data_IF_417910675101
#
_entry.id   IF_417910675101
#
_cell.length_a   1.000
_cell.length_b   1.000
_cell.length_c   1.000
_cell.angle_alpha   90.00
_cell.angle_beta   90.00
_cell.angle_gamma   90.00
#
_symmetry.space_group_name_H-M   'P 1'
#
loop_
_entity.id
_entity.type
_entity.pdbx_description
1 polymer ?
#
# COMPACT_ATOMS: atom_id res chain seq x y z
N UNK A 1 -3.09 -1.52 24.57
CA UNK A 1 -2.16 -2.31 23.40
C UNK A 1 -0.67 -1.53 24.14
N UNK A 2 0.34 -2.20 24.23
CA UNK A 2 1.65 -1.49 24.25
C UNK A 2 2.47 -1.78 22.27
N UNK A 3 2.85 -0.82 22.21
CA UNK A 3 3.96 -0.66 20.99
C UNK A 3 4.98 -0.71 20.94
N UNK A 4 5.99 -0.97 20.46
CA UNK A 4 7.75 -0.85 20.97
C UNK A 4 7.72 -0.53 19.12
N UNK A 5 8.62 0.65 18.83
CA UNK A 5 9.16 1.03 17.74
C UNK A 5 10.97 0.22 17.55
N UNK A 6 11.08 0.63 16.35
CA UNK A 6 12.90 0.46 16.14
C UNK A 6 13.10 -0.92 16.84
N UNK A 7 12.37 -2.06 16.79
CA UNK A 7 12.96 -3.29 17.30
C UNK A 7 12.86 -4.53 16.03
N UNK A 8 13.89 -5.06 15.09
CA UNK A 8 12.96 -5.89 14.35
C UNK A 8 12.69 -7.17 14.78
N UNK A 9 11.83 -7.42 14.04
CA UNK A 9 11.30 -9.04 14.15
C UNK A 9 11.93 -10.50 13.52
N UNK A 10 13.15 -11.02 13.73
CA UNK A 10 14.19 -11.90 12.76
C UNK A 10 13.39 -13.27 12.99
N UNK A 11 12.90 -13.73 13.49
CA UNK A 11 12.47 -15.17 13.44
C UNK A 11 11.21 -15.22 14.50
N UNK A 12 10.44 -16.53 14.40
CA UNK A 12 9.47 -17.00 15.08
C UNK A 12 9.84 -17.93 16.09
N UNK A 13 9.13 -18.05 17.12
CA UNK A 13 9.44 -19.34 18.33
C UNK A 13 8.83 -20.16 18.27
N UNK A 14 9.30 -21.52 18.55
CA UNK A 14 8.74 -22.91 18.12
C UNK A 14 8.74 -23.42 19.26
N UNK A 15 8.02 -23.95 19.85
CA UNK A 15 7.94 -25.44 20.89
C UNK A 15 8.12 -26.54 19.86
N UNK A 16 8.70 -27.63 20.66
CA UNK A 16 8.86 -29.13 20.53
C UNK A 16 7.73 -29.37 19.70
N UNK A 17 6.53 -29.02 19.38
CA UNK A 17 5.27 -29.81 18.84
C UNK A 17 5.74 -28.91 17.50
N UNK A 18 6.26 -27.87 16.89
CA UNK A 18 6.16 -27.22 16.14
C UNK A 18 5.29 -26.03 16.09
N UNK A 19 4.46 -25.55 17.14
CA UNK A 19 3.65 -24.45 17.14
C UNK A 19 4.33 -23.20 17.61
N UNK A 20 3.92 -22.17 16.58
CA UNK A 20 4.46 -20.95 17.27
C UNK A 20 3.93 -20.45 18.49
N UNK A 21 4.95 -19.99 19.31
CA UNK A 21 4.91 -19.82 20.47
C UNK A 21 5.61 -18.53 20.84
N UNK A 22 6.17 -17.63 20.18
CA UNK A 22 6.65 -16.27 19.91
C UNK A 22 7.63 -16.19 19.24
N UNK A 23 8.16 -14.86 19.53
CA UNK A 23 9.04 -13.90 18.05
C UNK A 23 10.48 -14.20 18.63
N UNK A 24 11.09 -13.47 17.89
CA UNK A 24 12.53 -13.62 18.22
C UNK A 24 13.17 -12.41 17.73
N UNK A 25 13.39 -11.34 18.50
CA UNK A 25 14.05 -9.81 18.32
C UNK A 25 15.57 -9.63 18.56
N UNK A 26 16.49 -9.79 18.08
CA UNK A 26 17.78 -9.94 18.18
C UNK A 26 18.08 -10.96 19.13
N UNK A 27 18.54 -10.78 20.74
CA UNK A 27 18.95 -11.79 21.66
C UNK A 27 17.45 -12.18 22.11
N UNK A 28 16.54 -11.42 22.23
CA UNK A 28 15.63 -11.60 22.98
C UNK A 28 14.27 -11.92 22.44
N UNK A 29 13.72 -12.99 23.07
CA UNK A 29 12.18 -13.95 23.39
C UNK A 29 11.60 -13.17 23.74
N UNK A 30 10.26 -13.59 22.82
CA UNK A 30 8.86 -12.73 23.51
C UNK A 30 8.05 -13.39 23.02
N UNK A 31 7.57 -14.36 24.45
CA UNK A 31 6.68 -15.74 24.45
C UNK A 31 5.11 -14.65 23.87
N UNK A 32 4.18 -15.53 23.07
CA UNK A 32 3.10 -15.17 22.76
C UNK A 32 1.85 -16.49 22.88
N UNK A 33 0.52 -16.42 23.08
CA UNK A 33 0.35 -17.30 22.89
C UNK A 33 -0.68 -17.37 21.40
N UNK A 34 -0.71 -16.51 21.15
CA UNK A 34 -0.89 -16.15 18.87
C UNK A 34 -0.59 -15.06 18.89
N UNK A 35 0.46 -15.50 17.64
CA UNK A 35 1.30 -14.49 17.35
C UNK A 35 0.80 -13.86 15.68
N UNK A 36 0.46 -12.58 15.50
CA UNK A 36 -0.18 -12.53 13.83
C UNK A 36 0.97 -11.60 13.41
N UNK A 37 1.00 -11.96 11.69
CA UNK A 37 1.99 -11.57 10.90
C UNK A 37 1.30 -10.50 10.33
N UNK A 38 2.09 -9.28 10.38
CA UNK A 38 1.10 -8.02 9.95
C UNK A 38 2.62 -7.45 8.85
N UNK A 39 3.25 -7.91 8.07
CA UNK A 39 4.55 -7.63 7.55
C UNK A 39 4.69 -7.29 5.88
N UNK A 40 3.61 -6.99 5.96
CA UNK A 40 2.82 -6.63 4.09
C UNK A 40 3.02 -7.81 3.28
N UNK A 41 3.24 -7.44 1.93
CA UNK A 41 3.29 -8.05 0.79
C UNK A 41 4.71 -8.81 1.15
N UNK A 42 5.47 -8.25 1.19
CA UNK A 42 6.85 -9.46 1.74
C UNK A 42 6.95 -10.64 2.35
N UNK A 43 6.07 -10.55 3.14
CA UNK A 43 5.81 -11.66 4.03
C UNK A 43 6.77 -12.45 4.55
N UNK A 44 7.84 -11.67 5.48
CA UNK A 44 9.06 -11.76 5.28
C UNK A 44 9.35 -13.17 6.59
N UNK A 45 8.22 -13.29 7.19
CA UNK A 45 7.61 -14.38 8.54
C UNK A 45 6.69 -15.68 7.96
N UNK A 46 6.23 -15.25 7.07
CA UNK A 46 4.88 -16.10 6.48
C UNK A 46 5.37 -17.24 5.55
N UNK A 47 6.77 -17.74 5.45
CA UNK A 47 7.34 -18.79 4.70
C UNK A 47 7.47 -19.83 6.10
N UNK A 48 8.22 -18.98 7.50
CA UNK A 48 8.74 -20.16 8.31
C UNK A 48 7.31 -20.27 9.31
N UNK A 49 6.33 -19.45 8.61
CA UNK A 49 4.98 -19.64 9.62
C UNK A 49 3.85 -20.95 8.85
N UNK A 50 3.98 -20.47 7.99
CA UNK A 50 2.72 -21.56 7.35
C UNK A 50 3.03 -22.07 6.10
N UNK A 51 5.36 -21.92 5.62
CA UNK A 51 5.32 -22.12 4.03
C UNK A 51 4.78 -21.50 2.63
N UNK A 52 3.95 -20.22 3.31
CA UNK A 52 3.77 -19.32 2.23
C UNK A 52 4.90 -19.11 1.34
N UNK A 53 5.36 -19.11 0.15
CA UNK A 53 6.03 -18.24 -0.69
C UNK A 53 5.59 -16.99 -1.15
N UNK A 54 6.18 -16.31 -1.44
CA UNK A 54 6.19 -15.02 -2.05
C UNK A 54 5.19 -14.83 -3.75
N UNK A 55 4.39 -14.10 -3.54
CA UNK A 55 3.35 -14.40 -4.90
C UNK A 55 4.35 -13.83 -5.63
N UNK A 56 4.12 -14.61 -7.61
CA UNK A 56 4.98 -14.01 -8.69
C UNK A 56 5.04 -12.75 -9.28
N UNK A 57 5.24 -12.17 -9.58
CA UNK A 57 5.55 -10.79 -10.28
C UNK A 57 3.75 -10.46 -11.01
N UNK A 58 2.94 -11.77 -11.24
CA UNK A 58 2.03 -11.30 -12.33
C UNK A 58 0.87 -11.03 -11.19
N UNK A 59 1.11 -11.51 -9.73
CA UNK A 59 0.08 -11.39 -9.08
C UNK A 59 0.40 -10.45 -8.47
N UNK A 60 1.43 -9.10 -8.51
CA UNK A 60 1.73 -8.37 -7.39
C UNK A 60 1.81 -7.03 -8.73
N UNK A 61 1.51 -5.83 -8.05
CA UNK A 61 1.55 -4.53 -8.73
C UNK A 61 2.53 -3.57 -7.62
N UNK A 62 3.01 -2.66 -7.62
CA UNK A 62 3.62 -1.08 -7.30
C UNK A 62 2.47 -0.10 -7.30
N UNK A 63 2.25 0.68 -6.33
CA UNK A 63 1.68 1.44 -6.43
C UNK A 63 2.80 2.81 -5.32
N UNK A 64 2.38 3.73 -6.02
CA UNK A 64 3.08 5.30 -5.66
C UNK A 64 1.90 5.87 -5.21
N UNK A 65 2.11 7.10 -4.17
CA UNK A 65 0.94 7.57 -4.02
C UNK A 65 2.14 8.66 -2.88
N UNK A 66 1.28 10.02 -3.39
CA UNK A 66 1.40 11.18 -2.75
C UNK A 66 0.08 11.84 -1.26
N UNK A 67 0.24 12.88 -0.74
CA UNK A 67 -0.53 12.89 0.20
C UNK A 67 -0.62 14.40 0.31
N UNK A 68 -1.66 14.88 -0.04
CA UNK A 68 -1.57 16.66 -0.41
C UNK A 68 -2.16 17.34 0.47
N UNK A 69 -1.72 18.28 1.68
CA UNK A 69 -2.13 18.76 2.64
C UNK A 69 -3.34 20.11 2.34
N UNK A 70 -4.38 19.79 2.63
CA UNK A 70 -5.80 21.34 2.77
C UNK A 70 -5.99 21.21 3.84
N UNK A 71 -6.58 22.24 3.81
CA UNK A 71 -8.24 21.97 5.35
C UNK A 71 -9.27 21.65 4.73
N UNK A 72 -9.80 21.06 5.76
CA UNK A 72 -11.16 20.43 5.62
C UNK A 72 -12.43 20.80 5.03
N UNK A 73 -12.29 22.17 5.02
CA UNK A 73 -13.36 22.90 4.00
C UNK A 73 -13.04 22.75 2.69
N UNK A 74 -11.98 23.25 2.13
CA UNK A 74 -11.13 23.12 0.93
C UNK A 74 -11.32 21.95 0.08
N UNK A 75 -11.27 20.54 1.23
CA UNK A 75 -11.41 19.36 0.72
C UNK A 75 -12.36 18.99 0.70
N UNK A 76 -13.05 19.26 1.27
CA UNK A 76 -14.73 18.93 1.19
C UNK A 76 -15.26 19.45 -0.05
N UNK A 77 -15.07 21.38 -0.18
CA UNK A 77 -15.72 21.85 -1.54
C UNK A 77 -15.16 21.57 -2.62
N UNK A 78 -13.60 20.58 -2.99
CA UNK A 78 -13.46 20.23 -4.51
C UNK A 78 -13.71 19.19 -4.77
N UNK A 79 -13.86 18.10 -3.71
CA UNK A 79 -14.31 17.32 -4.17
C UNK A 79 -16.02 17.02 -3.38
N UNK A 80 -16.69 17.54 -3.46
CA UNK A 80 -18.13 18.01 -3.12
C UNK A 80 -18.38 17.13 -2.17
N UNK A 81 -17.84 16.28 -1.33
CA UNK A 81 -18.35 15.80 0.19
C UNK A 81 -19.34 17.19 1.23
N UNK A 82 -20.05 16.14 1.88
CA UNK A 82 -20.84 16.81 2.80
C UNK A 82 -20.30 16.55 4.14
N UNK A 83 -20.56 17.47 5.06
CA UNK A 83 -19.87 17.35 6.47
C UNK A 83 -19.78 16.20 7.34
N UNK A 84 -18.70 15.89 7.45
CA UNK A 84 -18.26 14.44 8.02
C UNK A 84 -18.12 13.18 6.79
N UNK A 85 -18.80 13.30 5.62
CA UNK A 85 -18.24 12.25 4.49
C UNK A 85 -17.15 12.46 4.27
N UNK A 86 -16.52 11.18 3.19
CA UNK A 86 -15.66 11.39 2.38
C UNK A 86 -15.55 10.73 1.02
N UNK A 87 -14.76 10.92 0.07
CA UNK A 87 -14.91 10.58 -1.37
C UNK A 87 -13.52 9.95 -1.65
N UNK A 88 -13.68 8.63 -2.61
CA UNK A 88 -12.70 7.58 -3.22
C UNK A 88 -13.15 8.04 -4.50
N UNK A 89 -12.42 7.83 -5.55
CA UNK A 89 -12.45 8.31 -6.83
C UNK A 89 -11.22 6.70 -7.18
N UNK A 90 -12.22 6.38 -8.36
CA UNK A 90 -10.93 5.33 -9.44
C UNK A 90 -10.72 5.83 -11.07
N UNK A 91 -9.68 6.33 -10.86
CA UNK A 91 -9.15 6.73 -11.89
C UNK A 91 -8.89 5.12 -13.37
N UNK A 92 -9.58 4.99 -14.45
CA UNK A 92 -9.78 3.80 -15.25
C UNK A 92 -9.52 4.18 -16.65
N UNK A 93 -8.56 3.80 -17.42
CA UNK A 93 -8.29 4.09 -18.71
C UNK A 93 -6.36 4.60 -18.58
N UNK A 94 -6.47 5.78 -19.13
CA UNK A 94 -5.22 6.00 -19.33
C UNK A 94 -4.20 6.72 -17.83
N UNK A 95 -4.96 6.84 -16.87
CA UNK A 95 -4.17 7.02 -15.97
C UNK A 95 -2.59 6.11 -15.77
N UNK A 96 -2.79 5.06 -16.45
CA UNK A 96 -1.36 3.88 -16.64
C UNK A 96 -0.54 4.11 -17.80
N UNK A 97 -1.42 4.95 -18.99
CA UNK A 97 -0.70 4.69 -20.63
C UNK A 97 -0.59 3.18 -20.75
N UNK A 98 -2.08 3.10 -20.78
CA UNK A 98 -2.54 1.54 -21.34
C UNK A 98 -1.95 -0.02 -20.86
N UNK A 99 -1.02 0.01 -19.50
CA UNK A 99 -0.74 -0.78 -18.52
C UNK A 99 -1.66 -0.91 -18.17
N UNK A 100 -1.46 -2.85 -17.12
CA UNK A 100 -2.36 -2.76 -16.17
C UNK A 100 -2.49 -1.78 -15.09
N UNK A 101 -3.47 -1.36 -14.32
CA UNK A 101 -3.11 -0.73 -13.58
C UNK A 101 -4.38 0.20 -13.18
N UNK A 102 -4.44 1.39 -12.91
CA UNK A 102 -5.11 2.82 -12.48
C UNK A 102 -4.74 3.50 -11.70
N UNK A 103 -5.37 4.49 -11.55
CA UNK A 103 -5.17 6.08 -10.51
C UNK A 103 -6.30 5.50 -9.32
N UNK A 104 -6.21 5.97 -8.05
CA UNK A 104 -6.79 6.32 -6.95
C UNK A 104 -6.80 7.80 -6.80
N UNK A 105 -7.82 8.47 -5.82
CA UNK A 105 -7.85 9.74 -4.89
C UNK A 105 -8.85 8.99 -4.11
N UNK A 106 -8.40 9.67 -2.73
CA UNK A 106 -9.82 9.71 -1.39
C UNK A 106 -8.95 10.65 -0.69
N UNK A 107 -10.14 11.55 0.05
CA UNK A 107 -10.32 12.23 1.04
C UNK A 107 -9.77 11.85 3.02
N UNK A 108 -8.75 12.61 3.28
CA UNK A 108 -8.82 12.42 4.38
C UNK A 108 -9.58 13.80 5.13
N UNK A 109 -9.46 13.92 6.55
CA UNK A 109 -10.25 15.01 6.89
C UNK A 109 -9.11 16.46 6.29
N UNK A 110 -8.37 16.38 6.37
CA UNK A 110 -6.90 17.29 6.31
C UNK A 110 -6.34 17.34 5.11
N UNK A 111 -6.11 16.34 4.04
CA UNK A 111 -5.77 16.08 3.11
C UNK A 111 -6.47 15.38 2.26
N UNK A 112 -5.74 15.07 0.88
CA UNK A 112 -6.16 14.42 -0.23
C UNK A 112 -4.89 13.13 -0.48
N UNK A 113 -5.17 11.91 -0.70
CA UNK A 113 -4.25 11.04 -1.23
C UNK A 113 -4.84 10.50 -3.03
N UNK A 114 -3.66 11.02 -3.26
CA UNK A 114 -3.44 10.59 -4.24
C UNK A 114 -2.36 9.54 -4.90
N UNK A 115 -2.74 8.55 -5.85
CA UNK A 115 -1.43 7.74 -6.28
C UNK A 115 -2.04 6.88 -7.57
N UNK A 116 -1.15 6.07 -7.85
CA UNK A 116 -1.35 5.48 -9.18
C UNK A 116 -0.36 3.91 -8.85
N UNK A 117 -1.80 2.88 -8.96
CA UNK A 117 -0.93 1.46 -8.81
C UNK A 117 -0.89 0.43 -10.52
N UNK A 118 0.41 -0.32 -10.47
CA UNK A 118 0.14 -0.86 -11.96
C UNK A 118 1.14 -2.09 -11.41
N UNK A 119 0.86 -3.47 -12.45
CA UNK A 119 1.63 -4.32 -12.62
C UNK A 119 2.89 -4.47 -12.90
N UNK A 120 3.40 -5.08 -11.61
CA UNK A 120 5.34 -5.11 -11.59
C UNK A 120 5.63 -5.57 -12.88
N UNK A 121 5.36 -6.52 -13.42
CA UNK A 121 5.62 -7.19 -14.39
C UNK A 121 5.32 -6.17 -15.96
N UNK A 122 4.15 -5.70 -15.49
CA UNK A 122 4.02 -4.21 -16.75
C UNK A 122 5.17 -3.63 -17.08
N UNK A 123 5.82 -3.03 -15.37
CA UNK A 123 7.01 -1.95 -14.84
C UNK A 123 8.48 -2.90 -15.61
N UNK A 124 8.04 -3.91 -15.59
CA UNK A 124 9.65 -4.31 -16.21
C UNK A 124 9.80 -4.64 -17.33
N UNK A 125 8.65 -4.84 -18.33
CA UNK A 125 8.47 -5.14 -19.73
C UNK A 125 8.77 -4.01 -20.30
N UNK A 126 9.18 -2.49 -19.74
CA UNK A 126 9.79 -1.38 -20.30
C UNK A 126 8.30 -1.14 -21.28
N UNK A 127 7.18 -1.50 -21.44
CA UNK A 127 6.09 -1.12 -22.55
C UNK A 127 5.56 0.24 -21.57
N UNK A 128 5.48 0.95 -20.51
CA UNK A 128 4.86 1.75 -19.43
C UNK A 128 5.85 2.90 -19.35
N UNK A 129 5.58 4.06 -18.97
CA UNK A 129 6.57 4.93 -17.86
C UNK A 129 6.78 4.34 -16.69
N UNK A 130 7.76 5.20 -16.32
CA UNK A 130 7.96 4.47 -14.46
C UNK A 130 6.56 5.10 -13.93
N UNK A 131 6.46 4.37 -12.74
CA UNK A 131 5.43 4.59 -12.29
C UNK A 131 4.98 5.80 -11.25
N UNK A 132 5.88 6.45 -10.65
CA UNK A 132 6.51 7.71 -10.47
C UNK A 132 6.14 8.81 -11.48
N UNK A 133 6.32 8.62 -12.77
CA UNK A 133 6.01 9.59 -13.67
C UNK A 133 4.68 9.29 -14.09
N UNK A 134 3.41 8.08 -14.29
CA UNK A 134 2.46 8.04 -14.26
C UNK A 134 1.69 8.96 -13.26
N UNK A 135 2.20 8.85 -11.88
CA UNK A 135 1.54 9.72 -10.83
C UNK A 135 2.19 11.66 -11.42
N UNK A 136 2.96 11.80 -11.65
CA UNK A 136 3.30 12.92 -12.17
C UNK A 136 2.07 13.63 -13.12
N UNK A 137 2.15 12.59 -14.37
CA UNK A 137 1.33 12.62 -15.30
C UNK A 137 -0.31 13.05 -14.85
N UNK A 138 -0.73 12.29 -13.93
CA UNK A 138 -1.87 12.19 -13.48
C UNK A 138 -2.01 13.47 -12.56
N UNK A 139 -1.00 13.86 -11.87
CA UNK A 139 -1.50 14.93 -11.05
C UNK A 139 -1.41 16.33 -11.54
N UNK A 140 -1.10 16.26 -12.96
CA UNK A 140 -0.88 17.36 -14.13
C UNK A 140 -2.33 17.17 -15.03
N UNK A 141 -2.88 16.41 -14.85
CA UNK A 141 -4.17 16.04 -15.62
C UNK A 141 -5.13 17.06 -15.43
N UNK A 142 -6.11 17.48 -16.81
CA UNK A 142 -6.91 19.04 -16.05
C UNK A 142 -8.13 18.59 -14.93
N UNK A 143 -8.38 17.36 -15.46
CA UNK A 143 -9.66 17.44 -14.27
C UNK A 143 -8.95 17.05 -12.69
N UNK A 144 -7.82 16.59 -12.80
CA UNK A 144 -7.22 16.58 -11.57
C UNK A 144 -6.21 17.54 -10.46
N UNK A 145 -5.33 18.48 -11.32
CA UNK A 145 -4.73 19.25 -10.98
C UNK A 145 -5.46 20.50 -9.98
N UNK A 146 -6.98 20.98 -10.63
CA UNK A 146 -7.52 21.53 -9.67
C UNK A 146 -8.11 21.45 -8.55
N UNK A 147 -8.10 19.81 -8.05
CA UNK A 147 -8.47 19.41 -6.72
C UNK A 147 -7.67 19.42 -5.81
N UNK A 148 -5.73 19.65 -6.10
CA UNK A 148 -4.70 19.33 -5.52
C UNK A 148 -3.77 20.64 -5.80
N UNK A 149 -4.95 21.86 -6.80
CA UNK A 149 -3.68 23.21 -6.55
C UNK A 149 -3.97 23.48 -4.97
N UNK A 150 -2.35 24.20 -4.84
CA UNK A 150 -2.14 24.90 -3.31
C UNK A 150 -1.72 23.66 -2.48
N UNK A 151 -2.07 22.83 -2.62
CA UNK A 151 -1.60 21.77 -1.72
C UNK A 151 -0.13 21.33 -1.32
N UNK A 152 0.30 21.67 0.13
CA UNK A 152 1.44 21.29 0.62
C UNK A 152 1.40 19.76 0.23
N UNK A 153 2.98 18.53 -0.13
CA UNK A 153 2.93 17.36 -0.61
C UNK A 153 3.98 17.42 0.60
N UNK A 154 3.38 15.84 1.82
CA UNK A 154 3.55 15.98 3.15
C UNK A 154 4.29 14.69 3.18
N UNK A 155 3.55 13.58 1.82
CA UNK A 155 4.49 12.62 2.17
C UNK A 155 3.94 12.18 0.82
N UNK A 156 5.57 11.10 0.22
CA UNK A 156 5.81 10.65 -0.61
C UNK A 156 5.99 8.91 -0.71
N UNK A 157 5.21 7.91 -0.89
CA UNK A 157 5.33 6.69 -0.36
C UNK A 157 5.51 5.71 -1.76
N UNK A 158 5.77 4.82 -1.72
CA UNK A 158 5.59 3.48 -3.13
C UNK A 158 5.62 1.77 -2.19
N UNK A 159 4.49 1.70 -2.40
CA UNK A 159 4.62 -0.36 -1.68
C UNK A 159 4.00 -0.92 -2.86
N UNK A 160 4.58 -2.02 -2.46
CA UNK A 160 4.22 -3.02 -3.41
C UNK A 160 2.52 -3.83 -3.10
N UNK A 161 1.66 -4.26 -3.39
CA UNK A 161 -0.19 -4.97 -3.47
C UNK A 161 0.02 -5.81 -4.03
N UNK A 162 -0.48 -7.18 -3.01
CA UNK A 162 -1.13 -8.14 -3.80
C UNK A 162 -2.22 -7.62 -4.31
N UNK A 163 -2.02 -8.73 -5.57
CA UNK A 163 -3.14 -8.21 -6.60
C UNK A 163 -4.05 -10.06 -7.30
N UNK A 164 -3.45 -11.08 -7.15
CA UNK A 164 -3.69 -12.64 -7.15
C UNK A 164 -5.15 -13.21 -6.19
N UNK A 165 -6.05 -12.13 -5.72
CA UNK A 165 -7.30 -11.95 -5.22
C UNK A 165 -6.87 -13.27 -4.07
N UNK A 166 -8.21 -14.24 -3.96
CA UNK A 166 -7.93 -15.84 -3.24
C UNK A 166 -6.95 -16.70 -3.51
N UNK A 167 -6.15 -16.33 -4.37
CA UNK A 167 -5.49 -17.22 -5.02
C UNK A 167 -4.14 -17.27 -3.97
N UNK A 168 -3.35 -16.18 -3.77
CA UNK A 168 -2.43 -15.98 -2.96
C UNK A 168 -2.87 -15.75 -1.59
N UNK A 169 -3.52 -16.04 -1.12
CA UNK A 169 -3.76 -16.08 0.25
C UNK A 169 -3.59 -17.37 0.96
N UNK A 170 -2.66 -17.02 2.15
CA UNK A 170 -1.58 -18.44 2.86
C UNK A 170 -3.02 -19.39 2.74
N UNK A 171 -2.54 -20.63 3.09
CA UNK A 171 -3.17 -21.69 3.57
C UNK A 171 -3.42 -21.22 5.25
N UNK A 172 -4.98 -21.79 6.02
CA UNK A 172 -5.24 -22.15 7.15
C UNK A 172 -4.43 -23.40 7.63
#
# INVERSE_FOLDING_TARGET
>A
AETIYGIPVESLVKDASGKICGIRAGEDEISAEVVILCDGVNSLLAKDAVGYDKPPASQVAVGVKEVFMLDEKTVSDRLLCADGEGAAWLFVGDATHGVFGGGFMYTNRESISLGVVTGIEACASGKGKPVYQMLEDLKNHPSVAPLIHDAKVVEHSGHMVPEGGVNIMPPL
#
